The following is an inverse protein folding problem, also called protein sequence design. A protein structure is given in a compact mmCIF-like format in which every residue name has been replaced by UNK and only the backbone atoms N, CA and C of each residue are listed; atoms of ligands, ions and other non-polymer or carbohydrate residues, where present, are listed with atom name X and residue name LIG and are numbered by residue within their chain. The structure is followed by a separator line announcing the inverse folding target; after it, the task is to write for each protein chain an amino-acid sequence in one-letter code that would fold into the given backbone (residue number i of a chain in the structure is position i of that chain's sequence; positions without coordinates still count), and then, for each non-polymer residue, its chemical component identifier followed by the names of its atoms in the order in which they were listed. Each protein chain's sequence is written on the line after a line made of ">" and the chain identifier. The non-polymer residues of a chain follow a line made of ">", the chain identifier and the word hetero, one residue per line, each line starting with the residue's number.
data_IF_182720587494
#
_entry.id   IF_182720587494
#
_cell.length_a   1.000
_cell.length_b   1.000
_cell.length_c   1.000
_cell.angle_alpha   90.00
_cell.angle_beta   90.00
_cell.angle_gamma   90.00
#
_symmetry.space_group_name_H-M   'P 1'
#
loop_
_entity.id
_entity.type
_entity.pdbx_description
1 polymer ?
#
# COMPACT_ATOMS: atom_id res chain seq x y z
N UNK A 1 -23.57 9.92 -16.83
CA UNK A 1 -23.58 9.07 -16.82
C UNK A 1 -22.23 8.86 -15.46
N UNK A 2 -22.84 8.28 -14.55
CA UNK A 2 -21.58 8.36 -13.17
C UNK A 2 -20.28 7.57 -13.79
N UNK A 3 -19.20 8.20 -13.52
CA UNK A 3 -18.17 7.14 -13.69
C UNK A 3 -18.03 6.19 -13.06
N UNK A 4 -18.01 5.01 -12.91
CA UNK A 4 -17.93 3.98 -12.19
C UNK A 4 -16.37 3.75 -11.45
N UNK A 5 -17.33 3.40 -10.08
CA UNK A 5 -16.22 3.48 -8.90
C UNK A 5 -14.91 2.15 -9.44
N UNK A 6 -13.92 2.67 -9.57
CA UNK A 6 -12.83 1.65 -10.35
C UNK A 6 -11.44 1.41 -9.73
N UNK A 7 -11.01 0.67 -9.42
CA UNK A 7 -9.42 0.81 -9.26
C UNK A 7 -8.43 0.35 -10.28
N UNK A 8 -7.16 1.67 -10.76
CA UNK A 8 -6.57 1.15 -12.20
C UNK A 8 -5.16 1.69 -11.76
N UNK A 9 -4.40 1.58 -12.51
CA UNK A 9 -2.91 2.79 -12.48
C UNK A 9 -3.08 4.14 -13.01
N UNK A 10 -2.37 4.52 -11.38
CA UNK A 10 -2.74 5.77 -11.32
C UNK A 10 -1.77 7.25 -12.63
N UNK A 11 -2.23 8.04 -13.02
CA UNK A 11 -2.02 8.73 -13.86
C UNK A 11 -1.01 9.84 -13.35
N UNK A 12 -0.23 10.71 -14.58
CA UNK A 12 0.80 11.56 -14.18
C UNK A 12 0.09 12.85 -13.23
N UNK A 13 -0.50 13.21 -14.03
CA UNK A 13 -1.97 14.48 -13.13
C UNK A 13 -2.72 13.84 -11.98
N UNK A 14 -2.58 12.89 -11.77
CA UNK A 14 -2.57 12.57 -9.99
C UNK A 14 -2.03 12.60 -8.68
N UNK A 15 -0.72 12.97 -9.71
CA UNK A 15 0.46 13.10 -8.23
C UNK A 15 0.31 14.07 -7.17
N UNK A 16 -1.16 15.14 -7.91
CA UNK A 16 -1.15 15.88 -6.22
C UNK A 16 -2.02 15.75 -5.78
N UNK A 17 -3.55 14.72 -5.89
CA UNK A 17 -4.02 13.96 -4.92
C UNK A 17 -3.39 13.10 -3.88
N UNK A 18 -2.65 12.10 -4.77
CA UNK A 18 -1.79 11.24 -4.31
C UNK A 18 -1.17 11.80 -3.04
N UNK A 19 -0.41 13.12 -3.05
CA UNK A 19 0.60 13.90 -2.41
C UNK A 19 -0.51 14.15 -1.30
N UNK A 20 -1.67 14.72 -1.54
CA UNK A 20 -2.60 14.78 -0.69
C UNK A 20 -2.90 14.15 0.12
N UNK A 21 -4.12 13.31 -0.24
CA UNK A 21 -4.07 12.09 0.82
C UNK A 21 -3.25 11.36 1.78
N UNK A 22 -1.78 11.18 1.04
CA UNK A 22 -0.67 10.77 1.84
C UNK A 22 -0.57 12.01 2.85
N UNK A 23 -0.66 13.39 2.78
CA UNK A 23 -0.27 13.94 3.99
C UNK A 23 -1.36 14.18 5.04
N UNK A 24 -2.87 14.17 4.53
CA UNK A 24 -4.59 14.13 5.43
C UNK A 24 -3.73 12.51 6.25
N UNK A 25 -3.29 11.61 5.90
CA UNK A 25 -3.21 10.49 6.62
C UNK A 25 -1.96 10.51 7.48
N UNK A 26 -0.71 10.92 6.97
CA UNK A 26 0.45 10.87 8.03
C UNK A 26 0.33 12.07 9.19
N UNK A 27 -0.41 13.41 8.85
CA UNK A 27 -1.02 14.06 10.11
C UNK A 27 -1.48 14.31 10.74
N UNK A 28 -2.17 12.51 10.42
CA UNK A 28 -3.43 11.84 11.80
C UNK A 28 -2.39 10.84 12.73
N UNK A 29 -1.20 10.43 11.86
CA UNK A 29 -0.17 9.38 12.76
C UNK A 29 0.51 9.87 13.88
N UNK A 30 0.55 9.53 15.19
CA UNK A 30 1.34 9.90 15.90
C UNK A 30 3.05 9.70 15.64
N UNK A 31 4.19 10.70 15.33
CA UNK A 31 5.40 10.25 15.15
C UNK A 31 5.74 10.66 13.40
N UNK A 32 4.30 10.53 12.56
CA UNK A 32 4.81 11.34 11.33
C UNK A 32 4.77 12.48 11.18
N UNK A 33 4.29 13.41 11.94
CA UNK A 33 3.97 15.03 11.53
C UNK A 33 5.10 15.69 11.28
N UNK A 34 6.21 15.18 12.09
CA UNK A 34 7.17 16.02 12.31
C UNK A 34 8.26 15.67 10.51
N UNK A 35 8.59 14.70 9.88
CA UNK A 35 8.80 14.08 8.88
C UNK A 35 7.93 14.82 7.84
N UNK A 36 6.39 14.92 7.86
CA UNK A 36 6.04 15.36 6.86
C UNK A 36 6.03 16.75 7.07
N UNK A 37 6.48 17.63 7.93
CA UNK A 37 6.72 19.24 8.12
C UNK A 37 8.06 19.31 7.17
N UNK A 38 8.70 18.28 7.25
CA UNK A 38 10.25 18.21 6.80
C UNK A 38 9.92 18.17 4.88
N UNK A 39 8.97 18.10 4.52
CA UNK A 39 9.01 17.84 3.23
C UNK A 39 7.90 19.00 2.58
N UNK A 40 8.67 19.78 1.81
CA UNK A 40 7.59 20.83 0.79
C UNK A 40 6.43 20.34 -0.17
N UNK A 41 5.46 20.57 -0.03
CA UNK A 41 4.07 20.11 -0.56
C UNK A 41 4.62 19.71 -2.32
N UNK A 42 4.87 20.87 -2.96
CA UNK A 42 5.11 20.54 -4.07
C UNK A 42 6.44 19.53 -4.60
N UNK A 43 7.64 19.58 -3.25
CA UNK A 43 8.41 18.51 -3.90
C UNK A 43 7.61 16.87 -3.63
N UNK A 44 6.72 16.84 -2.88
CA UNK A 44 5.75 15.90 -2.40
C UNK A 44 5.24 15.38 -3.95
N UNK A 45 4.64 16.29 -4.56
CA UNK A 45 4.21 15.74 -5.91
C UNK A 45 4.82 15.82 -6.94
N UNK A 46 6.29 16.24 -7.06
CA UNK A 46 6.96 16.19 -7.87
C UNK A 46 7.83 14.57 -7.54
N UNK A 47 7.59 13.89 -6.50
CA UNK A 47 8.35 12.43 -6.19
C UNK A 47 7.42 11.49 -6.38
N UNK A 48 6.19 11.91 -6.55
CA UNK A 48 4.97 11.43 -6.88
C UNK A 48 4.94 10.97 -8.31
N UNK A 49 4.82 12.02 -8.85
CA UNK A 49 4.59 12.27 -10.42
C UNK A 49 6.12 11.47 -11.21
N UNK A 50 6.77 11.52 -10.47
CA UNK A 50 8.49 10.63 -10.96
C UNK A 50 8.22 9.16 -10.95
N UNK A 51 7.58 8.78 -9.43
CA UNK A 51 7.24 7.43 -9.03
C UNK A 51 6.34 7.16 -10.27
N UNK A 52 5.54 7.75 -10.54
CA UNK A 52 4.49 7.36 -11.64
C UNK A 52 4.59 7.05 -13.34
N UNK A 53 5.56 8.07 -13.74
CA UNK A 53 6.17 8.50 -14.79
C UNK A 53 7.24 7.71 -15.34
N UNK A 54 8.19 7.31 -13.79
CA UNK A 54 9.52 6.45 -14.15
C UNK A 54 9.73 5.72 -12.98
N UNK A 55 9.08 4.34 -12.84
CA UNK A 55 9.13 3.83 -11.51
C UNK A 55 10.49 3.51 -11.08
N UNK A 56 11.36 3.57 -9.75
CA UNK A 56 12.56 3.22 -9.51
C UNK A 56 13.00 1.73 -9.53
N UNK A 57 12.03 0.70 -10.00
CA UNK A 57 12.31 -0.63 -9.52
C UNK A 57 11.22 -1.40 -10.95
N UNK A 58 11.58 -2.06 -11.50
CA UNK A 58 10.56 -2.84 -12.46
C UNK A 58 9.36 -3.81 -11.47
N UNK A 59 8.21 -3.38 -12.22
CA UNK A 59 6.92 -4.02 -11.32
C UNK A 59 6.99 -2.88 -9.57
N UNK A 60 7.38 -1.25 -9.76
CA UNK A 60 7.05 -0.72 -9.00
C UNK A 60 5.49 -0.10 -9.44
N UNK A 61 4.61 -0.26 -9.15
CA UNK A 61 3.24 0.52 -9.36
C UNK A 61 2.27 1.25 -8.45
N UNK A 62 2.03 2.08 -9.03
CA UNK A 62 0.77 2.93 -8.12
C UNK A 62 -0.58 2.96 -8.44
N UNK A 63 -1.56 2.60 -7.82
CA UNK A 63 -3.02 2.41 -7.87
C UNK A 63 -3.77 2.96 -7.14
N UNK A 64 -4.66 3.89 -8.15
CA UNK A 64 -5.50 4.57 -7.05
C UNK A 64 -7.15 3.82 -7.68
N UNK A 65 -8.11 4.60 -6.08
CA UNK A 65 -9.59 4.08 -6.23
C UNK A 65 -10.05 5.67 -6.44
N UNK A 66 -10.47 5.40 -7.54
CA UNK A 66 -11.74 6.15 -7.92
C UNK A 66 -13.29 6.35 -6.92
N UNK A 67 -13.45 7.49 -6.25
CA UNK A 67 -15.09 7.88 -6.36
C UNK A 67 -15.35 8.48 -6.87
N UNK A 68 -16.63 8.31 -7.39
CA UNK A 68 -17.65 9.69 -8.69
C UNK A 68 -16.09 10.63 -9.47
N UNK A 69 -15.40 9.51 -9.95
CA UNK A 69 -14.39 10.39 -10.77
C UNK A 69 -12.64 11.10 -10.07
N UNK A 70 -12.92 11.20 -8.73
CA UNK A 70 -12.35 11.32 -7.92
C UNK A 70 -10.93 10.56 -7.24
N UNK A 71 -10.16 11.23 -6.96
CA UNK A 71 -8.90 10.07 -6.37
C UNK A 71 -9.46 9.78 -4.64
N UNK A 72 -10.17 9.00 -4.26
CA UNK A 72 -10.73 8.35 -2.49
C UNK A 72 -9.42 7.28 -1.98
N UNK A 73 -8.57 7.12 -2.59
CA UNK A 73 -6.99 5.99 -2.18
C UNK A 73 -6.37 5.76 -2.93
N UNK A 74 -4.58 4.88 -2.04
CA UNK A 74 -4.44 4.93 -3.27
C UNK A 74 -3.37 3.51 -2.71
N UNK A 75 -2.88 2.13 -3.35
CA UNK A 75 -1.99 1.87 -3.10
C UNK A 75 -0.49 1.17 -3.87
N UNK A 76 0.71 1.43 -2.97
CA UNK A 76 2.06 1.23 -4.29
C UNK A 76 2.39 -0.60 -3.90
N UNK A 77 2.37 -1.07 -5.15
CA UNK A 77 3.00 -1.95 -4.88
C UNK A 77 4.42 -2.46 -5.60
N UNK A 78 5.27 -3.49 -5.01
CA UNK A 78 6.23 -3.52 -5.59
C UNK A 78 7.03 -5.21 -5.08
N UNK A 79 8.53 -5.21 -5.45
CA UNK A 79 9.51 -6.15 -4.77
C UNK A 79 9.68 -6.37 -3.71
N UNK A 80 9.42 -7.11 -2.82
CA UNK A 80 10.10 -7.01 -1.35
C UNK A 80 10.76 -6.38 -1.56
N UNK A 81 11.43 -5.79 -0.06
CA UNK A 81 13.23 -5.02 0.00
C UNK A 81 13.16 -5.85 1.52
N UNK A 82 12.50 -6.77 2.22
CA UNK A 82 12.94 -7.24 2.98
C UNK A 82 14.27 -8.17 3.27
N UNK A 83 15.00 -8.27 4.16
CA UNK A 83 16.38 -9.13 4.05
C UNK A 83 15.93 -10.61 3.91
N UNK A 84 14.98 -10.95 4.61
CA UNK A 84 14.46 -12.45 4.12
C UNK A 84 13.40 -12.57 2.87
N UNK A 85 13.79 -11.97 2.42
CA UNK A 85 12.73 -11.61 0.83
C UNK A 85 13.34 -12.36 0.16
N UNK A 86 12.37 -13.53 -0.68
CA UNK A 86 13.08 -14.39 -1.94
C UNK A 86 12.08 -13.41 -3.16
N UNK A 87 13.10 -14.06 -4.14
CA UNK A 87 12.41 -13.35 -5.49
C UNK A 87 10.98 -13.17 -5.99
N UNK A 88 10.35 -14.22 -5.14
CA UNK A 88 8.75 -14.23 -5.84
C UNK A 88 7.83 -14.07 -4.78
N UNK A 89 8.84 -13.17 -3.84
CA UNK A 89 7.76 -12.10 -2.56
C UNK A 89 7.86 -10.28 -2.95
N UNK A 90 6.71 -10.15 -3.41
CA UNK A 90 6.12 -8.86 -3.58
C UNK A 90 5.94 -8.04 -2.23
N UNK A 91 5.50 -6.81 -2.07
CA UNK A 91 4.95 -5.91 -0.85
C UNK A 91 3.57 -5.00 -1.54
N UNK A 92 3.06 -4.67 -0.55
CA UNK A 92 2.52 -3.19 -0.37
C UNK A 92 3.36 -2.59 0.37
N UNK A 93 3.66 -1.73 -0.05
CA UNK A 93 4.53 -0.59 0.53
C UNK A 93 3.86 0.70 0.98
N UNK A 94 2.88 1.37 0.34
CA UNK A 94 1.90 2.02 1.17
C UNK A 94 0.75 1.81 0.42
N UNK A 95 -0.23 2.28 1.54
CA UNK A 95 -1.73 2.38 1.89
C UNK A 95 -2.34 3.50 1.99
N UNK A 96 -3.68 4.32 1.23
CA UNK A 96 -3.87 5.17 1.88
C UNK A 96 -5.19 5.48 1.27
N UNK A 97 -6.78 5.47 2.31
CA UNK A 97 -8.02 5.60 1.82
C UNK A 97 -8.41 7.00 2.67
N UNK A 98 -9.30 7.53 1.66
CA UNK A 98 -9.52 8.92 2.11
C UNK A 98 -10.45 9.13 3.55
N UNK A 99 -10.35 8.89 4.88
CA UNK A 99 -11.66 8.93 5.64
C UNK A 99 -12.90 9.32 5.40
N UNK A 100 -12.73 10.65 5.01
CA UNK A 100 -13.62 11.15 4.56
C UNK A 100 -14.88 10.65 3.53
N UNK A 101 -14.60 9.56 2.64
CA UNK A 101 -15.31 8.81 1.85
C UNK A 101 -15.95 7.59 2.30
N UNK A 102 -17.04 7.33 1.86
CA UNK A 102 -17.66 6.65 3.02
C UNK A 102 -18.02 5.52 1.92
N UNK A 103 -16.67 4.63 1.29
CA UNK A 103 -16.84 3.72 0.12
C UNK A 103 -16.24 2.93 0.57
N UNK A 104 -16.39 1.57 -0.31
CA UNK A 104 -15.60 0.38 0.48
C UNK A 104 -14.59 0.33 -0.96
N UNK A 105 -13.87 1.30 -0.77
CA UNK A 105 -12.37 1.30 -1.25
C UNK A 105 -10.94 0.70 -0.74
N UNK A 106 -11.11 0.46 0.50
CA UNK A 106 -9.68 -0.06 0.80
C UNK A 106 -10.07 -1.64 0.56
N UNK A 107 -10.95 -2.47 0.60
CA UNK A 107 -10.79 -3.99 0.12
C UNK A 107 -10.66 -3.99 -1.64
N UNK A 108 -11.70 -2.80 -2.41
CA UNK A 108 -10.61 -2.84 -3.99
C UNK A 108 -9.43 -2.67 -4.29
N UNK A 109 -8.84 -1.79 -3.21
CA UNK A 109 -7.21 -1.48 -3.61
C UNK A 109 -7.08 -2.96 -3.21
N UNK A 110 -6.98 -3.18 -2.07
CA UNK A 110 -5.90 -4.37 -0.97
C UNK A 110 -6.33 -5.62 -2.76
N UNK A 111 -7.20 -5.98 -3.09
CA UNK A 111 -7.87 -6.72 -4.17
C UNK A 111 -7.12 -6.30 -5.25
N UNK A 112 -7.02 -5.43 -5.62
CA UNK A 112 -6.36 -5.18 -6.91
C UNK A 112 -4.63 -4.97 -6.55
N UNK A 113 -4.35 -4.48 -5.10
CA UNK A 113 -2.76 -4.88 -4.77
C UNK A 113 -2.54 -6.11 -5.19
N UNK A 114 -3.44 -7.45 -4.24
CA UNK A 114 -3.12 -8.69 -4.35
C UNK A 114 -3.05 -9.25 -6.03
N UNK A 115 -4.26 -8.79 -6.59
CA UNK A 115 -4.09 -9.22 -8.32
C UNK A 115 -2.85 -8.80 -9.51
N UNK A 116 -2.81 -7.38 -8.92
CA UNK A 116 -0.80 -6.98 -9.96
C UNK A 116 -0.17 -7.67 -8.96
N UNK A 117 0.44 -8.31 -7.85
CA UNK A 117 1.74 -8.62 -7.33
C UNK A 117 1.35 -9.89 -8.47
N UNK A 118 -0.05 -10.67 -8.09
CA UNK A 118 0.31 -12.02 -8.83
C UNK A 118 0.15 -11.77 -10.62
N UNK A 119 0.07 -10.56 -10.71
CA UNK A 119 0.15 -10.62 -12.61
C UNK A 119 1.42 -9.93 -12.71
N UNK A 120 2.32 -9.71 -11.88
CA UNK A 120 3.68 -9.50 -11.60
C UNK A 120 4.40 -10.49 -11.67
N UNK A 121 4.02 -11.59 -10.88
CA UNK A 121 5.14 -13.08 -10.95
C UNK A 121 5.37 -13.53 -9.86
N UNK A 122 4.61 -12.44 -8.58
CA UNK A 122 4.63 -12.71 -7.44
C UNK A 122 3.70 -14.08 -6.42
N UNK A 123 4.29 -14.99 -5.92
CA UNK A 123 3.79 -15.48 -5.42
C UNK A 123 3.21 -15.68 -3.68
N UNK A 124 3.94 -14.54 -3.18
CA UNK A 124 3.52 -14.04 -1.67
C UNK A 124 3.43 -12.69 -1.76
N UNK A 125 2.79 -12.21 -1.26
CA UNK A 125 2.46 -10.68 -0.50
C UNK A 125 3.01 -10.89 0.57
N UNK A 126 4.03 -9.03 1.10
CA UNK A 126 3.79 -8.74 2.55
C UNK A 126 3.74 -7.19 2.62
N UNK A 127 3.05 -6.49 4.01
CA UNK A 127 2.37 -5.74 3.99
C UNK A 127 3.16 -5.62 5.90
N UNK A 128 3.70 -4.31 5.83
CA UNK A 128 4.16 -4.04 7.20
C UNK A 128 3.34 -2.92 7.67
N UNK A 129 2.94 -3.24 8.74
CA UNK A 129 1.67 -2.63 9.42
C UNK A 129 1.89 -1.83 10.96
N UNK A 130 1.36 -0.63 11.16
CA UNK A 130 1.81 -0.11 12.37
C UNK A 130 1.23 -1.34 13.45
N UNK A 131 1.79 -2.02 14.44
CA UNK A 131 1.69 -2.68 15.65
C UNK A 131 0.21 -2.11 16.42
N UNK A 132 -0.24 -0.85 16.71
CA UNK A 132 -1.17 -0.30 17.42
C UNK A 132 -2.67 0.06 16.16
N UNK A 133 -2.25 0.01 15.11
CA UNK A 133 -3.24 -0.08 14.01
C UNK A 133 -4.49 -0.92 14.00
N UNK A 134 -5.14 -1.38 14.89
CA UNK A 134 -5.71 -2.59 15.33
C UNK A 134 -6.84 -3.07 14.32
N UNK A 135 -7.28 -1.69 13.75
CA UNK A 135 -8.45 -1.80 12.84
C UNK A 135 -8.01 -2.20 11.17
N UNK A 136 -7.14 -1.61 10.75
CA UNK A 136 -6.10 -2.08 9.39
C UNK A 136 -5.71 -3.40 9.64
N UNK A 137 -4.98 -4.15 10.90
CA UNK A 137 -4.60 -5.06 11.30
C UNK A 137 -5.63 -6.21 11.22
N UNK A 138 -6.96 -5.95 11.43
CA UNK A 138 -8.08 -6.67 11.82
C UNK A 138 -8.89 -6.72 10.31
N UNK A 139 -8.83 -5.58 9.69
CA UNK A 139 -9.45 -5.91 7.91
C UNK A 139 -8.50 -6.39 7.15
N UNK A 140 -7.14 -6.14 7.45
CA UNK A 140 -6.23 -7.05 6.53
C UNK A 140 -6.66 -8.84 6.94
N UNK A 141 -6.66 -9.21 8.19
CA UNK A 141 -6.93 -10.61 8.59
C UNK A 141 -8.28 -10.76 8.03
N UNK A 142 -9.63 -10.13 8.17
CA UNK A 142 -10.92 -10.89 7.32
C UNK A 142 -10.51 -10.66 5.53
N UNK A 143 -9.40 -9.91 5.15
CA UNK A 143 -8.87 -10.19 3.64
C UNK A 143 -7.96 -11.50 3.35
N UNK A 144 -8.22 -12.23 4.46
CA UNK A 144 -6.91 -13.60 4.56
C UNK A 144 -5.66 -13.12 4.55
N UNK A 145 -5.01 -11.83 5.18
CA UNK A 145 -3.93 -12.05 5.43
C UNK A 145 -3.67 -12.46 7.24
N UNK A 146 -2.41 -12.82 7.25
CA UNK A 146 -1.87 -13.38 8.77
C UNK A 146 -0.58 -12.71 9.02
N UNK A 147 -0.43 -12.57 10.12
CA UNK A 147 1.25 -12.45 10.67
C UNK A 147 1.61 -13.26 10.48
N UNK A 148 2.69 -13.40 10.20
CA UNK A 148 3.90 -14.12 10.16
C UNK A 148 5.23 -13.89 11.61
N UNK A 149 5.04 -13.32 12.04
CA UNK A 149 5.58 -12.97 13.68
C UNK A 149 6.70 -12.17 13.28
N UNK A 150 7.32 -11.53 12.38
CA UNK A 150 8.45 -10.94 11.92
C UNK A 150 7.70 -9.16 12.70
N UNK A 151 8.32 -8.56 12.70
CA UNK A 151 8.55 -7.51 13.97
C UNK A 151 9.69 -6.31 13.65
N UNK A 152 9.68 -5.27 13.31
CA UNK A 152 10.54 -3.71 13.26
C UNK A 152 10.06 -2.81 14.14
N UNK A 153 10.73 -2.07 14.43
CA UNK A 153 10.91 -0.60 14.88
C UNK A 153 11.51 0.44 13.42
N UNK A 154 10.86 1.02 13.58
CA UNK A 154 11.55 2.68 12.99
C UNK A 154 11.51 3.28 13.72
N UNK A 155 12.57 3.76 14.04
CA UNK A 155 13.16 4.62 14.96
C UNK A 155 13.26 5.68 14.34
N UNK A 156 13.38 7.76 14.82
CA UNK A 156 13.84 8.71 14.20
C UNK A 156 14.95 9.24 14.51
N UNK A 157 15.52 9.90 13.77
CA UNK A 157 17.21 9.69 14.04
C UNK A 157 17.43 10.52 15.58
N UNK A 158 16.46 10.82 16.52
CA UNK A 158 16.92 11.73 17.45
C UNK A 158 16.48 10.41 18.60
N UNK A 159 16.05 9.65 18.64
CA UNK A 159 15.49 8.10 19.00
C UNK A 159 14.32 8.25 20.33
N UNK A 160 13.20 9.61 19.83
CA UNK A 160 12.73 10.25 20.96
C UNK A 160 10.95 9.56 20.41
N UNK A 161 11.14 8.63 19.52
CA UNK A 161 9.52 7.76 18.92
C UNK A 161 10.03 6.92 17.77
N UNK A 162 9.83 5.46 18.34
CA UNK A 162 9.55 4.26 17.59
C UNK A 162 8.62 3.57 16.99
N UNK A 163 7.94 3.46 15.89
CA UNK A 163 7.18 3.67 15.06
C UNK A 163 7.24 1.47 15.41
N UNK A 164 6.38 0.75 16.11
CA UNK A 164 6.65 -1.05 16.02
C UNK A 164 5.86 -1.10 14.96
N UNK A 165 6.12 -1.86 14.10
CA UNK A 165 5.50 -2.59 12.98
C UNK A 165 5.76 -4.07 13.31
N UNK A 166 4.54 -4.71 12.84
CA UNK A 166 4.59 -5.92 12.16
C UNK A 166 4.15 -6.54 10.47
N UNK A 167 4.62 -7.35 10.41
CA UNK A 167 4.21 -8.02 8.90
C UNK A 167 3.32 -9.05 8.64
N UNK A 168 2.22 -8.27 7.94
CA UNK A 168 1.65 -9.33 7.60
C UNK A 168 1.72 -10.38 6.34
N UNK A 169 1.16 -11.45 6.30
CA UNK A 169 1.55 -11.98 4.58
C UNK A 169 -0.20 -12.43 3.97
N UNK A 170 0.24 -12.77 2.56
CA UNK A 170 -0.94 -13.69 2.39
C UNK A 170 -0.05 -14.42 1.06
N UNK A 171 -0.68 -15.38 0.58
CA UNK A 171 0.04 -16.56 -0.34
C UNK A 171 -1.36 -16.03 -1.55
N UNK A 172 -0.41 -15.30 -2.70
CA UNK A 172 -1.43 -14.98 -4.27
C UNK A 172 -1.52 -15.59 -5.25
N UNK A 173 -0.15 -17.02 -5.37
CA UNK A 173 0.00 -17.75 -6.42
C UNK A 173 -1.50 -18.10 -6.88
N UNK A 174 -1.85 -18.44 -8.08
CA UNK A 174 -3.02 -19.62 -8.01
C UNK A 174 -2.59 -20.63 -7.80
N UNK A 175 -3.76 -21.34 -6.82
CA UNK A 175 -3.75 -23.14 -6.63
C UNK A 175 -3.92 -23.43 -7.79
N UNK A 176 -2.76 -23.64 -8.39
CA UNK A 176 -3.10 -25.28 -9.51
C UNK A 176 -4.12 -25.72 -9.56
N UNK A 177 -4.47 -26.19 -10.58
CA UNK A 177 -5.85 -27.15 -10.50
C UNK A 177 -5.17 -28.50 -9.40
N UNK A 178 -6.26 -28.45 -8.62
CA UNK A 178 -6.24 -29.62 -7.76
C UNK A 178 -5.89 -31.04 -8.25
N UNK A 179 -4.71 -31.85 -7.75
CA UNK A 179 -4.35 -32.87 -8.16
C UNK A 179 -5.52 -34.04 -8.14
N UNK A 180 -5.95 -34.56 -9.60
CA UNK A 180 -7.14 -35.26 -9.66
C UNK A 180 -6.53 -36.05 -8.74
N UNK A 181 -7.68 -36.87 -7.74
CA UNK A 181 -7.29 -37.69 -7.37
C UNK A 181 -8.21 -39.17 -7.43
N UNK A 182 -7.39 -40.18 -8.46
CA UNK A 182 -7.54 -41.08 -8.77
C UNK A 182 -7.62 -42.01 -7.91
#
# INVERSE_FOLDING_TARGET
>A
MPVPDSVRLAMPVEAVDIARLQRKAWSRQPGTAAALAAIPADQAVRTWHEAIVKPPLAHCRVLVALSQGQVAGFVVTGPSNDPDAEATDGMVAEFVTDADVLDDHASRLVNAAADTLRADGYETATWWVRSDDDALRGFLIECGWAADGAHRSLGTEDGTEAVKQVRLMTRIADRGPAPNAG
#
